data_IF_083071123953
#
_entry.id   IF_083071123953
#
_cell.length_a   1.000
_cell.length_b   1.000
_cell.length_c   1.000
_cell.angle_alpha   90.00
_cell.angle_beta   90.00
_cell.angle_gamma   90.00
#
_symmetry.space_group_name_H-M   'P 1'
#
loop_
_entity.id
_entity.type
_entity.pdbx_description
1 polymer ?
#
# COMPACT_ATOMS: atom_id res chain seq x y z
N UNK A 1 18.91 -3.41 26.20
CA UNK A 1 18.64 -2.33 25.07
C UNK A 1 17.34 -2.64 24.83
N UNK A 2 16.18 -2.11 25.03
CA UNK A 2 14.99 -2.02 24.58
C UNK A 2 14.34 -1.76 23.27
N UNK A 3 13.62 -2.50 22.37
CA UNK A 3 13.99 -2.65 20.74
C UNK A 3 12.85 -1.65 20.78
N UNK A 4 12.22 -1.06 21.25
CA UNK A 4 11.57 0.41 21.16
C UNK A 4 10.76 1.06 22.50
N UNK A 5 10.61 2.30 22.35
CA UNK A 5 10.52 3.03 23.82
C UNK A 5 9.29 3.32 23.31
N UNK A 6 8.29 3.37 24.38
CA UNK A 6 6.94 4.66 24.49
C UNK A 6 7.00 5.66 25.19
N UNK A 7 6.50 6.79 24.95
CA UNK A 7 6.46 8.34 25.95
C UNK A 7 5.01 8.81 25.64
N UNK A 8 4.61 9.07 26.82
CA UNK A 8 2.89 10.34 26.70
C UNK A 8 3.27 11.57 26.37
N UNK A 9 2.45 11.57 25.18
CA UNK A 9 2.29 12.98 24.58
C UNK A 9 1.39 13.73 25.01
N UNK A 10 1.82 14.00 25.83
CA UNK A 10 0.97 14.98 26.59
C UNK A 10 0.40 16.54 26.46
N UNK A 11 0.96 16.92 25.69
CA UNK A 11 0.91 18.01 24.62
C UNK A 11 -0.34 17.73 23.24
N UNK A 12 -0.11 16.88 22.72
CA UNK A 12 -1.31 16.03 21.73
C UNK A 12 -2.39 15.48 22.54
N UNK A 13 -3.15 16.93 22.47
CA UNK A 13 -4.75 16.68 23.42
C UNK A 13 -5.57 15.79 21.97
N UNK A 14 -5.94 14.60 23.04
CA UNK A 14 -7.15 13.77 22.13
C UNK A 14 -8.59 14.31 22.92
N UNK A 15 -9.21 14.20 21.79
CA UNK A 15 -10.93 14.64 22.15
C UNK A 15 -11.68 13.63 22.71
N UNK A 16 -10.91 12.45 23.46
CA UNK A 16 -11.24 11.36 24.17
C UNK A 16 -10.54 11.17 25.20
N UNK A 17 -11.56 9.93 26.29
CA UNK A 17 -10.52 9.93 27.38
C UNK A 17 -9.10 9.23 27.48
N UNK A 18 -8.28 9.49 26.15
CA UNK A 18 -7.09 8.52 26.08
C UNK A 18 -5.97 9.10 25.94
N UNK A 19 -5.07 8.99 25.96
CA UNK A 19 -3.48 9.89 26.03
C UNK A 19 -2.95 9.04 24.36
N UNK A 20 -2.00 10.31 23.81
CA UNK A 20 -1.54 9.98 22.69
C UNK A 20 -0.17 9.38 23.18
N UNK A 21 0.47 8.07 22.73
CA UNK A 21 1.42 7.90 23.00
C UNK A 21 2.24 7.53 21.35
N UNK A 22 3.37 8.75 21.49
CA UNK A 22 4.76 8.56 20.89
C UNK A 22 5.41 7.25 21.07
N UNK A 23 5.92 6.41 19.83
CA UNK A 23 6.41 5.14 19.71
C UNK A 23 7.88 5.57 18.96
N UNK A 24 8.75 5.55 19.32
CA UNK A 24 10.02 5.16 18.92
C UNK A 24 10.92 4.08 18.82
N UNK A 25 10.64 3.76 17.89
CA UNK A 25 11.78 2.23 17.39
C UNK A 25 13.24 2.76 16.88
N UNK A 26 14.16 1.35 17.40
CA UNK A 26 15.51 1.55 16.80
C UNK A 26 15.66 0.87 15.25
N UNK A 27 14.76 -0.06 15.07
CA UNK A 27 14.89 -0.46 13.67
C UNK A 27 14.01 -0.40 12.49
N UNK A 28 12.72 0.64 12.42
CA UNK A 28 12.04 0.46 11.30
C UNK A 28 12.87 0.52 9.89
N UNK A 29 13.09 -0.64 9.89
CA UNK A 29 12.83 -1.18 8.36
C UNK A 29 11.70 -1.19 7.22
N UNK A 30 11.33 0.05 6.82
CA UNK A 30 10.27 0.50 5.74
C UNK A 30 10.00 -0.96 5.49
N UNK A 31 8.76 -1.14 5.46
CA UNK A 31 7.95 -2.51 5.28
C UNK A 31 8.28 -2.20 3.27
N UNK A 32 8.89 -2.51 3.05
CA UNK A 32 8.79 -3.23 1.14
C UNK A 32 7.43 -2.96 0.89
N UNK A 33 7.22 -1.42 0.35
CA UNK A 33 5.82 -1.53 -0.47
C UNK A 33 5.65 -2.64 -1.14
N UNK A 34 4.66 -3.69 -0.77
CA UNK A 34 4.61 -4.33 -1.62
C UNK A 34 4.07 -3.83 -2.96
N UNK A 35 4.51 -4.92 -4.20
CA UNK A 35 3.90 -4.00 -5.11
C UNK A 35 2.72 -4.68 -5.51
N UNK A 36 1.66 -3.72 -5.75
CA UNK A 36 0.82 -3.97 -6.00
C UNK A 36 -0.18 -5.22 -6.50
N UNK A 37 -0.57 -6.14 -6.67
CA UNK A 37 -1.21 -7.05 -7.23
C UNK A 37 -1.33 -7.28 -8.46
N UNK A 38 -0.48 -7.42 -9.83
CA UNK A 38 -0.58 -7.54 -10.87
C UNK A 38 -1.95 -8.62 -11.68
N UNK A 39 -3.01 -7.33 -12.12
CA UNK A 39 -4.27 -8.62 -12.67
C UNK A 39 -4.45 -8.96 -14.26
N UNK A 40 -4.29 -9.77 -14.11
CA UNK A 40 -5.16 -10.03 -15.94
C UNK A 40 -6.30 -10.61 -15.99
N UNK A 41 -6.89 -9.60 -16.41
CA UNK A 41 -8.54 -9.93 -16.48
C UNK A 41 -9.29 -10.11 -17.53
N UNK A 42 -8.70 -9.60 -18.56
CA UNK A 42 -9.49 -9.28 -19.58
C UNK A 42 -9.24 -10.32 -20.68
N UNK A 43 -10.26 -10.57 -21.73
CA UNK A 43 -9.72 -11.50 -23.12
C UNK A 43 -8.24 -11.37 -23.12
N UNK A 44 -8.00 -9.60 -23.94
CA UNK A 44 -7.01 -9.37 -24.85
C UNK A 44 -5.78 -9.24 -23.65
N UNK A 45 -6.27 -9.52 -22.37
CA UNK A 45 -5.25 -9.26 -21.48
C UNK A 45 -4.46 -10.34 -20.82
N UNK A 46 -5.26 -11.51 -21.07
CA UNK A 46 -5.10 -13.49 -21.47
C UNK A 46 -4.26 -13.81 -22.61
N UNK A 47 -4.65 -13.12 -23.37
CA UNK A 47 -4.63 -13.43 -25.27
C UNK A 47 -2.97 -12.63 -25.00
N UNK A 48 -2.52 -11.89 -24.77
CA UNK A 48 -1.31 -11.14 -24.46
C UNK A 48 -0.18 -12.06 -23.62
N UNK A 49 -0.72 -11.93 -22.42
CA UNK A 49 0.32 -13.11 -21.33
C UNK A 49 0.55 -14.62 -22.01
N UNK A 50 -0.34 -15.21 -22.59
CA UNK A 50 -0.09 -16.32 -23.48
C UNK A 50 0.67 -16.18 -24.10
N UNK A 51 0.91 -15.27 -25.28
CA UNK A 51 1.80 -15.07 -26.47
C UNK A 51 3.34 -14.99 -26.08
N UNK A 52 3.31 -14.06 -24.73
CA UNK A 52 4.28 -13.88 -23.70
C UNK A 52 4.83 -15.11 -23.30
N UNK A 53 4.53 -15.78 -22.66
CA UNK A 53 4.47 -16.90 -21.85
C UNK A 53 5.04 -17.74 -23.12
N UNK A 54 4.15 -18.10 -23.91
CA UNK A 54 4.62 -18.91 -25.27
C UNK A 54 5.92 -18.78 -25.85
N UNK A 55 6.23 -17.52 -26.09
CA UNK A 55 7.52 -16.91 -26.57
C UNK A 55 8.93 -17.53 -25.73
N UNK A 56 8.58 -16.72 -24.21
CA UNK A 56 9.53 -17.14 -23.23
C UNK A 56 10.07 -18.79 -23.04
N UNK A 57 9.14 -19.77 -22.62
CA UNK A 57 8.75 -20.91 -22.54
C UNK A 57 10.08 -21.70 -23.83
N UNK A 58 9.84 -20.83 -24.48
CA UNK A 58 11.63 -21.87 -26.08
C UNK A 58 12.62 -21.34 -24.88
N UNK A 59 12.70 -20.49 -24.16
CA UNK A 59 14.35 -20.97 -23.71
C UNK A 59 14.49 -21.30 -22.70
N UNK A 60 13.76 -21.86 -22.15
CA UNK A 60 13.28 -22.28 -20.92
C UNK A 60 14.16 -24.03 -20.80
N UNK A 61 15.43 -24.53 -20.71
CA UNK A 61 15.85 -26.24 -20.55
C UNK A 61 15.09 -27.15 -20.10
N UNK A 62 14.74 -28.49 -21.18
CA UNK A 62 13.65 -29.34 -20.80
C UNK A 62 14.61 -30.59 -19.93
N UNK A 63 15.79 -30.40 -19.67
CA UNK A 63 16.86 -31.54 -19.36
C UNK A 63 16.59 -31.55 -17.80
N UNK A 64 16.78 -33.47 -17.54
CA UNK A 64 17.12 -34.45 -16.29
C UNK A 64 17.81 -33.57 -15.00
N UNK A 65 17.17 -33.18 -13.90
CA UNK A 65 18.52 -32.28 -13.14
C UNK A 65 17.98 -32.49 -11.90
N UNK A 66 19.67 -32.59 -11.33
CA UNK A 66 19.38 -32.21 -9.90
C UNK A 66 19.19 -31.54 -9.06
N UNK A 67 18.88 -31.28 -8.03
CA UNK A 67 18.11 -30.77 -7.11
C UNK A 67 18.61 -29.08 -7.01
N UNK A 68 19.87 -28.45 -7.38
CA UNK A 68 20.14 -27.30 -7.93
C UNK A 68 19.60 -26.96 -9.08
N UNK A 69 19.37 -27.61 -9.57
CA UNK A 69 18.95 -27.55 -11.13
C UNK A 69 17.58 -26.85 -11.50
N UNK A 70 16.86 -27.70 -10.02
CA UNK A 70 15.23 -27.62 -10.43
C UNK A 70 14.91 -26.22 -9.34
N UNK A 71 15.97 -25.48 -8.73
CA UNK A 71 15.90 -24.27 -7.81
C UNK A 71 16.01 -23.48 -9.19
N UNK A 72 16.91 -23.47 -9.77
CA UNK A 72 17.27 -22.43 -10.86
C UNK A 72 16.04 -22.32 -11.89
N UNK A 73 15.69 -23.72 -12.65
CA UNK A 73 14.54 -23.71 -13.34
C UNK A 73 13.00 -23.17 -13.00
N UNK A 74 12.92 -23.24 -11.66
CA UNK A 74 11.60 -22.79 -10.53
C UNK A 74 11.74 -21.25 -11.05
N UNK A 75 12.89 -20.71 -10.65
CA UNK A 75 13.33 -19.57 -10.43
C UNK A 75 13.01 -18.91 -11.69
N UNK A 76 13.71 -19.07 -12.33
CA UNK A 76 13.13 -18.30 -13.73
C UNK A 76 11.87 -18.72 -14.45
N UNK A 77 11.06 -20.11 -14.38
CA UNK A 77 9.33 -20.05 -14.11
C UNK A 77 8.84 -18.63 -13.66
N UNK A 78 9.41 -19.12 -12.56
CA UNK A 78 9.00 -17.49 -12.06
C UNK A 78 9.13 -16.00 -12.50
N UNK A 79 10.23 -15.57 -12.65
CA UNK A 79 10.94 -14.82 -13.13
C UNK A 79 9.96 -14.55 -14.53
N UNK A 80 9.56 -15.48 -15.73
CA UNK A 80 8.72 -15.31 -16.68
C UNK A 80 7.28 -15.10 -16.75
N UNK A 81 6.54 -15.26 -15.42
CA UNK A 81 5.76 -16.15 -15.33
C UNK A 81 5.07 -14.04 -14.79
N UNK A 82 6.08 -13.97 -13.94
CA UNK A 82 6.04 -12.34 -13.35
C UNK A 82 6.09 -11.26 -14.32
N UNK A 83 6.99 -11.83 -15.36
CA UNK A 83 7.37 -10.38 -16.39
C UNK A 83 6.44 -10.37 -17.27
N UNK A 84 5.85 -11.55 -17.82
CA UNK A 84 4.71 -12.12 -18.29
C UNK A 84 3.14 -11.13 -18.28
N UNK A 85 3.12 -11.51 -16.76
CA UNK A 85 1.93 -10.64 -16.29
C UNK A 85 2.43 -9.44 -15.97
N UNK A 86 3.12 -8.65 -15.59
CA UNK A 86 3.53 -7.11 -15.69
C UNK A 86 3.42 -6.72 -16.90
N UNK A 87 3.72 -7.25 -18.37
CA UNK A 87 3.51 -6.47 -19.55
C UNK A 87 2.31 -6.82 -19.84
N UNK A 88 1.50 -7.92 -19.44
CA UNK A 88 0.13 -7.86 -20.47
C UNK A 88 -1.03 -7.49 -19.53
N UNK A 89 -0.73 -7.32 -17.48
CA UNK A 89 -1.62 -7.34 -17.14
C UNK A 89 -1.45 -5.46 -16.01
N UNK A 90 -2.50 -5.30 -15.28
CA UNK A 90 -2.69 -3.79 -14.83
C UNK A 90 -1.94 -3.89 -13.00
N UNK A 91 -1.64 -2.94 -12.40
CA UNK A 91 -1.27 -2.88 -11.32
C UNK A 91 -3.16 -3.15 -10.47
N UNK A 92 -3.18 -3.65 -9.40
CA UNK A 92 -4.43 -3.70 -8.82
C UNK A 92 -4.43 -2.44 -8.24
N UNK A 93 -5.68 -1.72 -8.74
CA UNK A 93 -5.44 0.03 -7.93
C UNK A 93 -6.48 -0.11 -6.66
N UNK A 94 -5.82 0.38 -5.84
CA UNK A 94 -6.07 0.23 -4.59
C UNK A 94 -7.55 1.25 -4.27
N UNK A 95 -7.97 1.40 -5.32
CA UNK A 95 -9.29 2.23 -5.64
C UNK A 95 -10.71 1.62 -5.31
N UNK A 96 -10.75 1.24 -3.91
CA UNK A 96 -12.34 1.21 -3.87
C UNK A 96 -13.19 1.72 -4.56
N UNK A 97 -14.87 1.60 -4.77
CA UNK A 97 -15.55 2.84 -5.08
C UNK A 97 -15.63 4.26 -3.26
N UNK A 98 -16.01 4.74 -3.44
CA UNK A 98 -15.72 5.80 -2.34
C UNK A 98 -17.29 4.85 -1.65
N UNK A 99 -17.13 4.71 -0.26
CA UNK A 99 -17.83 4.09 0.60
C UNK A 99 -19.22 5.16 -0.23
N UNK A 100 -20.74 4.64 -0.22
CA UNK A 100 -22.09 5.48 -0.50
C UNK A 100 -22.01 6.50 0.34
N UNK A 101 -21.65 6.30 2.10
CA UNK A 101 -21.93 7.69 2.73
C UNK A 101 -20.56 8.57 2.67
N UNK A 102 -19.67 8.60 1.62
CA UNK A 102 -18.38 9.35 1.43
C UNK A 102 -18.64 10.22 0.74
N UNK A 103 -19.41 10.95 0.55
CA UNK A 103 -19.59 12.05 0.02
C UNK A 103 -18.28 13.08 -0.64
N UNK A 104 -18.20 13.88 -1.80
CA UNK A 104 -17.61 14.89 -1.87
C UNK A 104 -17.13 15.79 -0.96
N UNK A 105 -18.74 16.16 -0.19
CA UNK A 105 -18.38 17.07 0.96
C UNK A 105 -17.35 16.44 1.58
N UNK A 106 -17.92 15.61 2.01
CA UNK A 106 -17.13 14.71 2.82
C UNK A 106 -15.16 14.50 2.63
N UNK A 107 -14.89 14.22 1.53
CA UNK A 107 -13.76 13.99 0.98
C UNK A 107 -12.83 15.52 0.88
N UNK A 108 -13.65 16.66 0.60
CA UNK A 108 -13.01 17.61 0.84
C UNK A 108 -12.43 18.90 1.91
N UNK A 109 -14.04 18.28 2.92
CA UNK A 109 -13.58 18.37 4.17
C UNK A 109 -12.30 17.45 5.22
N UNK A 110 -12.57 16.39 4.68
CA UNK A 110 -11.29 15.43 5.20
C UNK A 110 -9.82 16.18 4.51
N UNK A 111 -9.42 16.51 3.41
CA UNK A 111 -8.81 17.26 2.78
C UNK A 111 -8.41 18.07 3.21
N UNK A 112 -9.11 19.40 3.60
CA UNK A 112 -9.11 20.10 4.43
C UNK A 112 -8.51 20.24 5.40
N UNK A 113 -8.93 19.20 6.14
CA UNK A 113 -8.71 18.92 7.76
C UNK A 113 -7.08 18.42 7.76
N UNK A 114 -6.83 17.54 6.80
CA UNK A 114 -5.55 16.79 6.84
C UNK A 114 -4.29 17.73 6.17
N UNK A 115 -4.90 19.10 5.31
CA UNK A 115 -4.05 20.06 5.19
C UNK A 115 -3.78 21.02 6.62
N UNK A 116 -4.54 21.56 7.06
CA UNK A 116 -4.36 21.80 8.37
C UNK A 116 -3.74 21.57 9.41
N UNK A 117 -4.32 19.84 9.86
CA UNK A 117 -3.20 19.53 10.46
C UNK A 117 -1.56 18.97 10.33
N UNK A 118 -1.34 18.57 8.84
CA UNK A 118 -0.12 18.96 8.67
C UNK A 118 1.19 20.15 8.61
N UNK A 119 0.05 21.48 8.48
CA UNK A 119 0.98 22.58 8.89
C UNK A 119 1.22 22.39 10.72
N UNK A 120 0.32 21.85 11.13
CA UNK A 120 0.27 22.32 12.95
C UNK A 120 0.84 20.72 13.55
N UNK A 121 2.45 20.25 13.63
CA UNK A 121 2.46 18.79 13.70
C UNK A 121 2.81 18.47 15.25
N UNK A 122 2.37 19.55 15.91
CA UNK A 122 2.57 19.32 17.55
C UNK A 122 1.45 20.44 18.29
N UNK A 123 1.23 20.19 19.26
CA UNK A 123 0.25 20.97 20.58
C UNK A 123 -1.22 20.64 19.95
N UNK A 124 -1.65 21.44 20.63
CA UNK A 124 -2.85 21.89 20.58
C UNK A 124 -3.52 23.56 20.08
N UNK A 125 -4.02 23.02 18.73
CA UNK A 125 -4.38 24.47 17.61
C UNK A 125 -5.42 24.47 17.45
N UNK A 126 -5.77 25.62 17.81
CA UNK A 126 -7.65 26.12 17.39
C UNK A 126 -8.12 26.19 15.78
N UNK A 127 -7.21 26.34 15.34
CA UNK A 127 -7.46 25.50 13.53
C UNK A 127 -7.84 24.38 13.17
N UNK A 128 -6.90 23.26 13.83
CA UNK A 128 -6.98 22.13 13.84
C UNK A 128 -8.43 21.58 14.06
N UNK A 129 -8.66 21.67 15.34
CA UNK A 129 -9.81 21.83 15.98
C UNK A 129 -11.47 22.19 15.35
N UNK A 130 -11.18 23.35 14.49
CA UNK A 130 -12.04 24.37 13.88
C UNK A 130 -12.39 23.16 12.36
N UNK A 131 -11.08 22.79 11.69
CA UNK A 131 -11.35 21.65 10.90
C UNK A 131 -11.57 20.49 11.03
N UNK A 132 -11.38 20.38 12.17
CA UNK A 132 -11.96 18.88 13.05
C UNK A 132 -13.51 18.71 12.92
N UNK A 133 -14.22 19.94 13.55
CA UNK A 133 -15.33 20.19 13.41
C UNK A 133 -16.20 20.09 12.41
N UNK A 134 -15.74 20.95 11.65
CA UNK A 134 -16.10 21.33 10.07
C UNK A 134 -16.27 19.86 9.75
N UNK A 135 -15.07 18.83 9.61
CA UNK A 135 -15.33 17.44 9.25
C UNK A 135 -16.14 16.51 9.69
N UNK A 136 -16.48 16.39 11.52
CA UNK A 136 -17.45 16.17 11.93
C UNK A 136 -18.47 16.10 11.42
N UNK A 137 -19.08 17.69 11.00
CA UNK A 137 -20.16 17.49 10.38
C UNK A 137 -21.00 17.65 9.49
N UNK A 138 -19.71 16.70 7.90
CA UNK A 138 -20.66 16.28 7.17
C UNK A 138 -19.90 14.77 6.98
N UNK A 139 -19.51 14.05 7.59
CA UNK A 139 -19.54 12.56 8.27
C UNK A 139 -20.44 11.85 9.04
#
# INVERSE_FOLDING_TARGET
MPLAEATVEDHLATSSDHFTLSLTFLDIRSTPVQPAKIRVKTEDELKRFVEIVELGATGIPLTDSTPEKLDELASSLVSLLTTAAKASGRPARKGGRPAPWWTEECADAAAAFRAIRRSYLLGFNQDVQIAKRGFHRVQ
#
